data_IF_398218120465
#
_entry.id   IF_398218120465
#
_cell.length_a   1.000
_cell.length_b   1.000
_cell.length_c   1.000
_cell.angle_alpha   90.00
_cell.angle_beta   90.00
_cell.angle_gamma   90.00
#
_symmetry.space_group_name_H-M   'P 1'
#
loop_
_entity.id
_entity.type
_entity.pdbx_description
1 polymer ?
#
# COMPACT_ATOMS: atom_id res chain seq x y z
N UNK A 1 -45.19 41.19 -31.70
CA UNK A 1 -44.79 40.24 -32.57
C UNK A 1 -43.83 39.73 -32.38
N UNK A 2 -43.68 39.26 -30.86
CA UNK A 2 -41.91 38.20 -31.48
C UNK A 2 -41.69 37.43 -32.26
N UNK A 3 -40.33 37.42 -33.01
CA UNK A 3 -39.92 36.28 -34.00
C UNK A 3 -39.44 35.39 -33.20
N UNK A 4 -39.83 34.08 -33.70
CA UNK A 4 -39.59 32.78 -32.78
C UNK A 4 -37.93 32.60 -32.64
N UNK A 5 -37.39 31.96 -31.73
CA UNK A 5 -36.13 32.14 -31.70
C UNK A 5 -35.48 31.28 -33.05
N UNK A 6 -34.63 31.53 -33.63
CA UNK A 6 -33.54 30.58 -34.39
C UNK A 6 -33.30 29.75 -33.82
N UNK A 7 -33.33 28.63 -34.42
CA UNK A 7 -32.64 27.26 -34.11
C UNK A 7 -31.06 27.47 -33.90
N UNK A 8 -30.68 28.50 -34.17
CA UNK A 8 -29.07 28.61 -33.52
C UNK A 8 -29.26 29.11 -31.88
N UNK A 9 -29.83 30.14 -31.56
CA UNK A 9 -30.18 30.74 -30.41
C UNK A 9 -30.61 29.60 -29.70
N UNK A 10 -31.23 28.85 -30.04
CA UNK A 10 -31.73 27.79 -28.66
C UNK A 10 -30.84 26.84 -28.31
N UNK A 11 -29.78 26.20 -29.40
CA UNK A 11 -28.68 25.24 -29.51
C UNK A 11 -27.34 26.31 -28.46
N UNK A 12 -27.00 27.46 -28.73
CA UNK A 12 -25.99 28.30 -27.78
C UNK A 12 -26.91 28.15 -26.29
N UNK A 13 -27.86 28.25 -25.99
CA UNK A 13 -28.18 28.06 -24.64
C UNK A 13 -28.53 26.85 -24.55
N UNK A 14 -28.54 26.16 -24.72
CA UNK A 14 -29.04 24.16 -24.25
C UNK A 14 -27.33 24.48 -24.17
N UNK A 15 -26.30 24.58 -25.00
CA UNK A 15 -24.92 24.39 -24.72
C UNK A 15 -24.26 25.16 -23.34
N UNK A 16 -24.93 26.41 -23.46
CA UNK A 16 -24.68 27.08 -22.04
C UNK A 16 -25.20 26.85 -20.57
N UNK A 17 -26.49 26.08 -20.93
CA UNK A 17 -26.85 25.41 -19.28
C UNK A 17 -26.08 24.33 -19.30
N UNK A 18 -25.40 23.74 -20.28
CA UNK A 18 -25.14 21.91 -20.18
C UNK A 18 -23.43 22.69 -19.47
N UNK A 19 -22.91 23.58 -20.36
CA UNK A 19 -21.31 23.85 -19.56
C UNK A 19 -21.84 24.59 -18.31
N UNK A 20 -22.30 25.67 -17.83
CA UNK A 20 -22.74 26.30 -16.55
C UNK A 20 -23.05 24.97 -15.89
N UNK A 21 -24.22 23.57 -15.76
CA UNK A 21 -24.32 23.14 -15.12
C UNK A 21 -22.93 22.28 -14.83
N UNK A 22 -21.75 21.72 -15.78
CA UNK A 22 -21.11 21.33 -15.85
C UNK A 22 -19.36 21.83 -14.18
N UNK A 23 -19.81 23.50 -14.73
CA UNK A 23 -18.86 23.94 -14.16
C UNK A 23 -19.65 23.97 -12.59
N UNK A 24 -20.66 24.20 -12.42
CA UNK A 24 -21.49 24.04 -11.29
C UNK A 24 -20.82 22.65 -10.70
N UNK A 25 -21.20 21.74 -10.89
CA UNK A 25 -20.98 20.50 -10.46
C UNK A 25 -19.51 20.13 -9.83
N UNK A 26 -18.40 20.98 -10.81
CA UNK A 26 -16.70 20.68 -10.69
C UNK A 26 -16.75 21.33 -9.41
N UNK A 27 -17.66 22.72 -9.07
CA UNK A 27 -17.42 23.40 -8.18
C UNK A 27 -18.05 22.51 -6.84
N UNK A 28 -19.09 21.93 -7.02
CA UNK A 28 -19.22 21.34 -5.96
C UNK A 28 -18.72 20.00 -5.43
N UNK A 29 -17.96 19.64 -5.95
CA UNK A 29 -17.24 18.39 -6.36
C UNK A 29 -15.92 18.46 -5.67
N UNK A 30 -15.14 19.75 -5.86
CA UNK A 30 -14.05 20.48 -5.47
C UNK A 30 -14.16 21.58 -4.89
N UNK A 31 -12.65 21.59 -3.74
CA UNK A 31 -12.48 22.79 -3.13
C UNK A 31 -10.96 23.24 -3.79
N UNK A 32 -11.04 24.72 -3.47
CA UNK A 32 -9.77 25.30 -3.04
C UNK A 32 -8.56 24.91 -2.29
N UNK A 33 -8.74 24.36 -1.68
CA UNK A 33 -8.11 23.44 -0.26
C UNK A 33 -8.20 22.34 -0.28
N UNK A 34 -7.43 21.53 0.34
CA UNK A 34 -7.41 19.91 0.80
C UNK A 34 -7.80 19.88 2.35
N UNK A 35 -8.85 19.24 2.61
CA UNK A 35 -9.39 18.51 3.57
C UNK A 35 -8.52 18.32 4.77
N UNK A 36 -7.47 17.74 4.10
CA UNK A 36 -6.77 17.10 4.96
C UNK A 36 -5.08 17.50 4.91
N UNK A 37 -4.69 18.29 6.15
CA UNK A 37 -3.54 19.20 6.16
C UNK A 37 -2.34 18.51 5.65
N UNK A 38 -1.18 18.98 5.63
CA UNK A 38 0.09 18.67 4.94
C UNK A 38 0.82 17.55 6.12
N UNK A 39 0.66 16.53 6.27
CA UNK A 39 1.14 16.05 7.85
C UNK A 39 2.58 15.75 7.13
N UNK A 40 3.32 16.40 7.78
CA UNK A 40 5.00 16.38 7.59
C UNK A 40 5.29 14.99 8.15
N UNK A 41 6.18 14.09 6.83
CA UNK A 41 6.54 13.20 7.15
C UNK A 41 6.73 12.24 8.55
N UNK A 42 6.20 11.10 8.35
CA UNK A 42 5.99 10.19 9.76
C UNK A 42 7.02 10.30 10.36
N UNK A 43 6.92 11.01 11.95
CA UNK A 43 7.45 10.70 13.16
C UNK A 43 8.29 9.21 13.61
N UNK A 44 9.45 9.38 13.98
CA UNK A 44 9.95 7.81 14.40
C UNK A 44 9.38 6.85 15.16
N UNK A 45 8.34 7.70 15.92
CA UNK A 45 7.40 7.21 17.10
C UNK A 45 5.81 6.71 16.53
N UNK A 46 5.63 7.47 15.36
CA UNK A 46 4.70 6.88 14.25
C UNK A 46 5.12 5.49 13.14
N UNK A 47 6.23 5.63 13.08
CA UNK A 47 6.58 4.34 12.50
C UNK A 47 7.47 3.08 13.50
N UNK A 48 7.45 3.21 14.62
CA UNK A 48 7.54 2.45 15.62
C UNK A 48 6.07 1.78 16.16
N UNK A 49 5.35 2.32 16.10
CA UNK A 49 4.07 1.62 16.36
C UNK A 49 2.88 1.32 15.28
N UNK A 50 3.59 1.82 13.86
CA UNK A 50 2.81 1.26 12.85
C UNK A 50 3.90 -0.08 12.61
N UNK A 51 4.61 -0.21 12.66
CA UNK A 51 5.65 -1.71 12.90
C UNK A 51 5.48 -2.50 13.87
N UNK A 52 4.51 -2.20 15.01
CA UNK A 52 4.04 -3.00 16.40
C UNK A 52 3.00 -3.80 15.84
N UNK A 53 2.00 -2.93 15.02
CA UNK A 53 0.81 -3.34 14.59
C UNK A 53 0.64 -4.37 13.11
N UNK A 54 2.04 -4.43 12.03
CA UNK A 54 2.14 -4.88 11.21
C UNK A 54 2.53 -6.31 11.93
N UNK A 55 3.49 -6.35 12.95
CA UNK A 55 3.67 -7.38 13.45
C UNK A 55 3.01 -8.11 14.14
N UNK A 56 2.18 -7.48 14.53
CA UNK A 56 0.80 -7.91 15.52
C UNK A 56 -0.10 -8.87 14.33
N UNK A 57 -0.15 -8.17 13.16
CA UNK A 57 -0.94 -8.51 12.05
C UNK A 57 -0.08 -9.82 11.46
N UNK A 58 0.93 -10.36 11.30
CA UNK A 58 1.85 -10.86 11.12
C UNK A 58 1.70 -12.38 11.67
N UNK A 59 1.56 -12.27 13.44
CA UNK A 59 1.22 -13.50 13.88
C UNK A 59 -0.55 -14.04 14.00
N UNK A 60 -1.43 -13.00 12.98
CA UNK A 60 -2.48 -13.64 12.07
C UNK A 60 -2.07 -14.91 11.31
N UNK A 61 -1.15 -14.24 10.59
CA UNK A 61 -0.78 -15.14 9.18
C UNK A 61 -0.15 -16.61 9.86
N UNK A 62 0.58 -16.24 10.93
CA UNK A 62 1.61 -17.89 11.66
C UNK A 62 0.75 -18.74 11.95
N UNK A 63 -0.53 -17.82 12.75
CA UNK A 63 -1.50 -18.83 13.74
C UNK A 63 -2.76 -19.38 12.51
N UNK A 64 -2.86 -18.45 11.61
CA UNK A 64 -3.74 -19.04 10.45
C UNK A 64 -5.19 -18.72 11.20
N UNK A 65 -4.87 -18.07 12.71
CA UNK A 65 -6.59 -17.53 12.92
C UNK A 65 -6.42 -15.76 13.13
N UNK A 66 -8.06 -15.13 12.98
CA UNK A 66 -7.65 -13.74 12.79
C UNK A 66 -7.45 -12.93 14.31
N UNK A 67 -6.49 -12.05 14.07
CA UNK A 67 -6.00 -11.40 15.61
C UNK A 67 -6.80 -10.35 15.47
N UNK A 68 -7.30 -9.48 16.76
CA UNK A 68 -8.05 -8.22 17.03
C UNK A 68 -7.24 -7.56 17.24
N UNK A 69 -7.12 -6.54 16.37
CA UNK A 69 -6.47 -5.30 16.33
C UNK A 69 -7.10 -4.12 16.54
N UNK A 70 -6.68 -3.23 18.02
CA UNK A 70 -7.64 -2.39 18.19
C UNK A 70 -6.32 -1.12 18.10
N UNK A 71 -6.67 0.10 17.55
CA UNK A 71 -6.24 1.21 16.49
C UNK A 71 -6.61 2.35 18.01
N UNK A 72 -5.77 2.91 18.57
CA UNK A 72 -6.32 3.99 19.04
C UNK A 72 -6.00 5.36 17.99
N UNK A 73 -6.30 6.32 19.11
CA UNK A 73 -5.80 7.56 17.50
C UNK A 73 -4.81 7.70 17.31
N UNK A 74 -3.87 7.77 18.15
CA UNK A 74 -2.69 7.89 17.93
C UNK A 74 -1.97 6.76 16.96
N UNK A 75 -2.38 5.52 17.02
CA UNK A 75 -2.17 4.33 15.86
C UNK A 75 -2.91 5.09 14.32
N UNK A 76 -4.21 5.43 14.58
CA UNK A 76 -4.50 6.01 13.32
C UNK A 76 -4.57 7.22 12.69
N UNK A 77 -3.58 8.30 13.47
CA UNK A 77 -2.48 8.93 13.48
C UNK A 77 -1.45 8.45 12.87
N UNK A 78 -1.13 7.73 13.30
CA UNK A 78 0.54 7.44 12.32
C UNK A 78 0.19 6.36 11.06
N UNK A 79 -0.82 5.81 10.79
CA UNK A 79 -1.58 5.21 10.14
C UNK A 79 -1.67 6.01 8.82
N UNK A 80 -2.18 7.20 9.26
CA UNK A 80 -2.58 8.26 8.03
C UNK A 80 -1.66 8.76 7.85
N UNK A 81 -0.69 9.37 8.41
CA UNK A 81 0.50 9.45 7.80
C UNK A 81 2.12 9.19 6.96
N UNK A 82 1.84 7.59 6.87
CA UNK A 82 2.55 6.98 6.52
C UNK A 82 2.05 6.66 5.22
N UNK A 83 0.12 6.58 5.22
CA UNK A 83 -0.24 6.08 3.63
C UNK A 83 -0.48 7.40 3.09
N UNK A 84 -0.20 8.93 3.76
CA UNK A 84 -0.25 10.14 3.24
C UNK A 84 1.25 10.13 2.42
N UNK A 85 2.27 9.64 3.10
CA UNK A 85 3.83 9.73 2.21
C UNK A 85 3.94 8.80 1.56
N UNK A 86 3.31 7.67 1.53
CA UNK A 86 3.12 6.73 0.72
C UNK A 86 2.44 6.85 -0.70
N UNK A 87 1.28 7.67 -0.40
CA UNK A 87 0.70 7.92 -2.03
C UNK A 87 0.51 9.47 -2.18
N UNK A 88 1.92 10.03 -2.09
CA UNK A 88 1.74 11.36 -2.42
C UNK A 88 1.95 11.91 -3.94
N UNK A 89 1.46 12.75 -4.61
CA UNK A 89 0.54 14.03 -3.48
C UNK A 89 -0.99 13.93 -2.82
N UNK A 90 -1.08 12.72 -2.89
CA UNK A 90 -2.42 12.14 -2.47
C UNK A 90 -2.98 12.49 -0.69
N UNK A 91 -3.34 12.99 0.23
CA UNK A 91 -3.40 13.25 1.20
C UNK A 91 -4.69 12.03 2.14
N UNK A 92 -4.16 11.80 3.33
CA UNK A 92 -5.17 10.71 3.77
C UNK A 92 -5.01 11.29 5.40
N UNK A 93 -6.56 10.30 6.33
CA UNK A 93 -6.50 10.96 7.12
C UNK A 93 -7.72 10.21 7.83
N UNK A 94 -7.54 9.31 9.33
CA UNK A 94 -8.27 8.32 9.92
C UNK A 94 -8.82 8.67 11.14
N UNK A 95 -9.95 9.10 11.46
CA UNK A 95 -10.13 9.49 13.13
C UNK A 95 -11.06 8.83 13.33
N UNK A 96 -11.28 8.31 15.00
CA UNK A 96 -12.78 7.82 15.51
C UNK A 96 -12.58 9.05 16.86
N UNK A 97 -13.91 10.08 16.80
CA UNK A 97 -14.00 10.76 17.19
C UNK A 97 -15.83 10.31 18.09
N UNK A 98 -16.28 9.92 19.28
CA UNK A 98 -17.41 9.81 19.53
C UNK A 98 -18.55 8.84 19.35
N UNK A 99 -17.69 7.66 18.83
CA UNK A 99 -18.37 6.66 18.38
C UNK A 99 -18.24 6.23 16.68
N UNK A 100 -17.49 7.38 15.41
CA UNK A 100 -17.61 7.72 14.87
C UNK A 100 -16.64 7.58 14.24
N UNK A 101 -16.02 6.76 12.97
CA UNK A 101 -14.73 6.42 12.18
C UNK A 101 -15.27 7.68 11.49
N UNK A 102 -14.27 8.42 11.00
CA UNK A 102 -13.98 9.23 9.98
C UNK A 102 -12.71 8.98 9.15
N UNK A 103 -13.01 8.43 7.81
CA UNK A 103 -12.02 9.06 6.61
C UNK A 103 -12.03 9.52 6.18
N UNK A 104 -10.84 10.68 5.57
CA UNK A 104 -10.76 11.82 4.82
C UNK A 104 -9.83 11.67 3.94
N UNK A 105 -9.83 11.24 2.75
CA UNK A 105 -9.27 11.51 1.57
C UNK A 105 -9.02 12.52 0.87
N UNK A 106 -7.78 13.43 0.51
CA UNK A 106 -7.48 14.80 -0.43
C UNK A 106 -6.85 14.72 -1.61
N UNK A 107 -7.09 14.72 -2.57
CA UNK A 107 -6.58 14.53 -4.17
C UNK A 107 -6.45 15.65 -4.80
N UNK A 108 -5.27 16.30 -5.59
CA UNK A 108 -4.96 17.08 -5.95
C UNK A 108 -5.59 16.98 -7.52
N UNK A 109 -6.05 18.20 -7.61
CA UNK A 109 -6.63 17.40 -9.01
C UNK A 109 -6.54 19.18 -9.54
N UNK A 110 -6.14 19.27 -10.96
CA UNK A 110 -5.32 20.57 -11.38
C UNK A 110 -4.73 22.04 -10.50
N UNK A 111 -6.10 23.05 -10.26
CA UNK A 111 -5.65 24.36 -9.21
C UNK A 111 -6.84 23.88 -8.02
N UNK A 112 -7.35 22.56 -8.00
CA UNK A 112 -8.49 22.82 -6.86
C UNK A 112 -8.32 21.41 -5.77
N UNK A 113 -8.68 20.97 -5.73
CA UNK A 113 -8.75 19.45 -4.33
C UNK A 113 -10.23 18.97 -4.47
N UNK A 114 -10.27 17.04 -4.57
CA UNK A 114 -11.17 16.77 -4.23
C UNK A 114 -10.75 15.80 -3.04
N UNK A 115 -11.90 16.36 -2.13
CA UNK A 115 -11.81 16.10 -0.77
C UNK A 115 -13.46 14.83 -0.80
N UNK A 116 -12.95 13.54 -0.40
CA UNK A 116 -13.61 12.34 -0.36
C UNK A 116 -13.68 12.21 1.23
N UNK A 117 -14.88 12.64 1.88
CA UNK A 117 -15.02 11.74 3.50
C UNK A 117 -15.99 10.46 3.46
N UNK A 118 -15.51 9.96 4.06
CA UNK A 118 -16.06 8.35 4.03
C UNK A 118 -16.81 8.60 5.91
N UNK A 119 -17.99 8.21 6.36
CA UNK A 119 -17.88 8.30 7.85
C UNK A 119 -18.56 6.35 8.13
N UNK A 120 -18.74 6.10 9.07
CA UNK A 120 -18.94 4.74 9.66
C UNK A 120 -19.05 4.93 11.21
N UNK A 121 -20.18 4.35 11.26
CA UNK A 121 -20.59 3.94 13.35
C UNK A 121 -21.09 2.69 13.61
N UNK A 122 -20.87 2.62 14.81
CA UNK A 122 -21.22 0.71 15.35
C UNK A 122 -20.22 0.65 15.85
N UNK A 123 -21.15 -1.30 15.46
CA UNK A 123 -20.59 -2.50 15.21
C UNK A 123 -21.40 -3.30 14.01
N UNK A 124 -20.09 -4.00 12.93
CA UNK A 124 -20.37 -4.70 11.65
C UNK A 124 -19.90 -5.96 12.00
N UNK A 125 -20.56 -7.45 11.43
CA UNK A 125 -19.86 -8.27 11.02
C UNK A 125 -19.53 -7.87 9.56
N UNK A 126 -17.88 -8.44 9.28
CA UNK A 126 -17.75 -7.75 8.06
C UNK A 126 -17.38 -5.93 8.11
N UNK A 127 -17.02 -5.05 6.88
CA UNK A 127 -17.05 -4.25 6.80
C UNK A 127 -18.45 -3.06 6.69
N UNK A 128 -18.35 -1.63 7.86
CA UNK A 128 -19.65 -1.37 8.10
C UNK A 128 -19.83 -0.69 6.80
N UNK A 129 -21.58 0.01 6.94
CA UNK A 129 -21.87 0.62 5.90
C UNK A 129 -21.45 2.34 5.92
N UNK A 130 -20.27 2.65 5.11
CA UNK A 130 -19.57 3.87 4.80
C UNK A 130 -20.56 4.65 4.31
N UNK A 131 -20.80 6.14 5.16
CA UNK A 131 -22.29 7.71 4.41
C UNK A 131 -20.83 7.76 3.46
N UNK A 132 -20.72 7.61 2.44
CA UNK A 132 -19.57 8.69 1.61
C UNK A 132 -20.02 10.11 1.03
N UNK A 133 -18.84 10.97 1.38
CA UNK A 133 -19.31 12.28 0.15
C UNK A 133 -17.89 12.69 -0.50
N UNK A 134 -18.67 13.52 -1.41
CA UNK A 134 -17.11 14.45 -2.17
C UNK A 134 -17.58 15.68 -2.59
N UNK A 135 -16.67 16.16 -1.94
CA UNK A 135 -16.84 17.50 -1.51
C UNK A 135 -18.26 18.05 -0.79
N UNK A 136 -19.24 18.99 -1.58
CA UNK A 136 -20.09 18.49 -1.15
C UNK A 136 -21.51 17.65 -1.06
N UNK A 137 -21.10 16.71 -2.04
CA UNK A 137 -21.97 16.12 -2.51
C UNK A 137 -22.11 14.73 -2.14
N UNK A 138 -23.40 14.61 -1.46
CA UNK A 138 -23.72 13.12 -0.48
C UNK A 138 -23.68 11.99 -1.61
N UNK A 139 -22.77 11.04 -1.70
CA UNK A 139 -22.73 9.89 -2.70
C UNK A 139 -24.02 8.78 -2.10
N UNK A 140 -24.93 8.30 -3.54
CA UNK A 140 -25.66 7.18 -3.17
C UNK A 140 -24.90 5.94 -2.55
N UNK A 141 -25.18 5.27 -2.04
CA UNK A 141 -24.76 3.54 -1.70
C UNK A 141 -24.93 2.73 -2.70
N UNK A 142 -25.08 2.61 -3.47
CA UNK A 142 -24.86 2.34 -5.17
C UNK A 142 -23.74 2.53 -5.58
N UNK A 143 -23.24 3.85 -5.56
CA UNK A 143 -22.14 4.67 -6.00
C UNK A 143 -20.98 4.66 -5.36
N UNK A 144 -21.18 4.17 -4.01
CA UNK A 144 -19.83 3.49 -2.97
C UNK A 144 -19.61 2.21 -3.32
N UNK A 145 -20.77 1.35 -3.61
CA UNK A 145 -20.51 0.04 -3.95
C UNK A 145 -19.98 -0.40 -5.08
N UNK A 146 -20.50 0.68 -5.50
CA UNK A 146 -19.51 0.70 -7.17
C UNK A 146 -18.54 0.84 -7.85
N UNK A 147 -18.10 2.06 -6.92
CA UNK A 147 -16.69 2.85 -6.87
C UNK A 147 -15.44 2.15 -5.95
N UNK A 148 -16.08 0.72 -5.36
CA UNK A 148 -15.06 -0.20 -4.37
C UNK A 148 -14.55 -1.61 -5.41
N UNK A 149 -15.77 -1.77 -6.29
CA UNK A 149 -15.61 -2.85 -7.36
C UNK A 149 -14.55 -2.61 -8.40
N UNK A 150 -14.84 -1.16 -8.65
CA UNK A 150 -14.38 -0.29 -9.50
C UNK A 150 -12.56 -0.09 -9.01
N UNK A 151 -12.26 0.08 -7.78
CA UNK A 151 -10.92 0.16 -7.05
C UNK A 151 -10.27 -1.06 -6.95
N UNK A 152 -10.98 -1.99 -6.60
CA UNK A 152 -10.86 -3.69 -6.66
C UNK A 152 -10.11 -4.12 -7.72
N UNK A 153 -11.02 -3.95 -9.19
CA UNK A 153 -10.62 -4.33 -10.30
C UNK A 153 -9.62 -3.31 -10.68
N UNK A 154 -9.37 -2.29 -10.52
CA UNK A 154 -7.97 -1.69 -11.03
C UNK A 154 -6.87 -2.21 -9.80
N UNK A 155 -7.65 -2.39 -8.85
CA UNK A 155 -6.27 -3.46 -8.09
C UNK A 155 -5.39 -4.21 -8.82
N UNK A 156 -6.65 -5.46 -8.80
CA UNK A 156 -6.17 -6.33 -9.80
C UNK A 156 -5.75 -6.19 -11.14
N UNK A 157 -5.91 -5.13 -11.92
CA UNK A 157 -5.56 -5.19 -13.30
C UNK A 157 -4.21 -4.44 -13.19
N UNK A 158 -3.69 -3.77 -11.68
CA UNK A 158 -2.64 -3.16 -11.81
C UNK A 158 -1.51 -4.37 -10.79
N UNK A 159 -2.06 -5.74 -10.75
CA UNK A 159 -1.50 -6.61 -10.01
C UNK A 159 -1.14 -6.51 -8.55
N UNK A 160 -2.12 -5.81 -7.59
CA UNK A 160 -2.59 -6.22 -6.41
C UNK A 160 -3.79 -6.91 -6.34
N UNK A 161 -3.64 -8.40 -6.16
CA UNK A 161 -4.83 -9.27 -5.93
C UNK A 161 -4.46 -9.26 -4.33
N UNK A 162 -4.99 -8.43 -4.01
CA UNK A 162 -5.67 -7.93 -2.28
C UNK A 162 -6.72 -8.54 -2.27
N UNK A 163 -6.55 -9.72 -1.56
CA UNK A 163 -8.54 -10.41 -1.60
C UNK A 163 -8.98 -9.55 -1.14
N UNK A 164 -10.60 -9.29 -1.16
CA UNK A 164 -11.24 -8.16 -0.84
C UNK A 164 -11.45 -7.95 0.14
N UNK A 165 -11.24 -6.53 0.69
CA UNK A 165 -11.16 -5.80 1.78
C UNK A 165 -12.26 -6.75 3.15
N UNK A 166 -13.45 -7.22 2.33
CA UNK A 166 -14.53 -8.00 3.21
C UNK A 166 -13.86 -9.02 3.80
N UNK A 167 -13.18 -9.66 2.98
CA UNK A 167 -12.64 -11.32 3.60
C UNK A 167 -10.74 -10.89 4.51
N UNK A 168 -10.34 -10.19 4.66
CA UNK A 168 -9.45 -9.29 5.40
C UNK A 168 -10.17 -8.88 6.75
N UNK A 169 -11.26 -7.85 7.06
CA UNK A 169 -11.59 -7.71 7.58
C UNK A 169 -13.05 -8.62 8.46
N UNK A 170 -12.70 -9.11 9.28
CA UNK A 170 -14.13 -9.93 9.73
C UNK A 170 -14.88 -9.41 10.18
N UNK A 171 -14.77 -8.80 11.00
CA UNK A 171 -15.53 -7.78 11.90
C UNK A 171 -14.79 -6.38 11.89
N UNK A 172 -15.71 -5.53 12.22
CA UNK A 172 -15.27 -4.13 12.83
C UNK A 172 -16.30 -3.55 14.22
N UNK A 173 -15.82 -3.45 15.35
CA UNK A 173 -16.28 -2.68 16.20
C UNK A 173 -15.75 -1.28 16.53
N UNK A 174 -16.61 -0.03 15.85
CA UNK A 174 -15.79 1.57 16.72
C UNK A 174 -16.27 1.81 17.66
N UNK A 175 -15.64 2.16 19.27
CA UNK A 175 -15.66 2.25 19.95
C UNK A 175 -15.79 4.29 20.06
N UNK A 176 -16.23 4.66 20.83
CA UNK A 176 -15.98 5.77 21.32
C UNK A 176 -14.52 6.45 21.10
N UNK A 177 -13.43 5.76 21.44
CA UNK A 177 -12.19 6.53 20.72
C UNK A 177 -11.32 5.78 20.48
N UNK A 178 -11.56 4.13 20.14
CA UNK A 178 -10.98 3.05 19.37
C UNK A 178 -11.59 2.80 17.96
N UNK A 179 -10.80 2.24 17.23
CA UNK A 179 -11.58 0.99 16.42
C UNK A 179 -10.56 -0.29 16.42
N UNK A 180 -11.71 -1.04 16.96
CA UNK A 180 -11.26 -3.12 16.96
C UNK A 180 -11.95 -3.50 15.44
N UNK A 181 -10.47 -4.22 14.66
CA UNK A 181 -10.71 -4.88 13.62
C UNK A 181 -10.63 -6.42 13.78
N UNK A 182 -11.23 -7.15 13.89
CA UNK A 182 -10.81 -8.42 13.29
C UNK A 182 -10.22 -8.69 12.00
N UNK A 183 -8.98 -9.02 11.67
CA UNK A 183 -8.17 -8.99 10.34
C UNK A 183 -7.37 -10.54 10.99
N UNK A 184 -7.82 -11.05 9.10
CA UNK A 184 -7.21 -12.42 8.92
C UNK A 184 -6.38 -11.71 7.94
N UNK A 185 -5.22 -11.87 7.58
CA UNK A 185 -4.52 -11.60 6.93
C UNK A 185 -4.22 -12.87 6.10
N UNK A 186 -4.15 -12.98 4.98
CA UNK A 186 -4.24 -14.02 3.76
C UNK A 186 -2.36 -14.67 3.88
N UNK A 187 -2.81 -15.75 3.95
CA UNK A 187 -1.30 -16.83 4.06
C UNK A 187 -0.78 -16.33 2.32
N UNK A 188 0.86 -15.64 2.00
CA UNK A 188 0.96 -15.54 1.14
C UNK A 188 1.76 -14.27 0.89
N UNK A 189 2.57 -14.22 -0.29
CA UNK A 189 3.66 -12.88 -0.64
C UNK A 189 3.27 -12.16 -1.72
N UNK A 190 3.14 -10.26 -0.98
CA UNK A 190 2.68 -9.82 -1.25
C UNK A 190 3.24 -9.19 -2.92
N UNK A 191 4.16 -9.81 -3.16
CA UNK A 191 4.47 -9.55 -4.51
C UNK A 191 4.32 -11.20 -5.67
N UNK A 192 3.69 -12.36 -4.84
CA UNK A 192 3.34 -13.46 -5.51
C UNK A 192 1.71 -12.62 -5.72
N UNK A 193 1.29 -12.20 -4.88
CA UNK A 193 -0.41 -11.93 -5.87
C UNK A 193 0.18 -10.42 -6.73
N UNK A 194 1.28 -9.82 -6.96
CA UNK A 194 1.84 -9.10 -8.25
C UNK A 194 2.26 -9.72 -9.13
N UNK A 195 3.06 -11.48 -8.81
CA UNK A 195 2.99 -12.17 -10.26
C UNK A 195 1.53 -12.64 -11.18
N UNK A 196 0.51 -12.01 -10.71
CA UNK A 196 -0.66 -12.41 -12.31
C UNK A 196 -0.61 -11.35 -13.38
N UNK A 197 0.25 -10.32 -13.22
CA UNK A 197 0.99 -9.74 -14.37
C UNK A 197 1.08 -10.21 -15.52
N UNK A 198 2.10 -11.85 -15.48
CA UNK A 198 2.97 -12.22 -16.57
C UNK A 198 4.29 -11.86 -16.65
N UNK A 199 5.17 -11.19 -15.75
CA UNK A 199 6.45 -11.43 -15.32
C UNK A 199 6.74 -12.58 -15.03
N UNK A 200 7.48 -13.36 -15.70
CA UNK A 200 8.73 -14.87 -14.85
C UNK A 200 8.47 -14.51 -14.20
N UNK A 201 8.02 -15.60 -13.50
CA UNK A 201 8.37 -16.15 -11.77
C UNK A 201 9.71 -16.19 -11.56
N UNK A 202 10.74 -15.29 -10.78
CA UNK A 202 11.80 -15.55 -10.37
C UNK A 202 12.20 -16.77 -9.32
N UNK A 203 12.68 -17.91 -9.74
CA UNK A 203 13.26 -19.25 -9.43
C UNK A 203 13.61 -19.38 -7.89
N UNK A 204 12.68 -19.35 -6.66
CA UNK A 204 12.34 -19.57 -5.38
C UNK A 204 13.91 -20.03 -5.36
N UNK A 205 13.68 -21.66 -5.50
CA UNK A 205 14.90 -21.87 -5.49
C UNK A 205 16.12 -21.12 -5.93
N UNK A 206 16.48 -20.62 -6.76
CA UNK A 206 17.69 -20.04 -6.98
C UNK A 206 18.26 -19.30 -6.41
N UNK A 207 17.22 -18.16 -6.09
CA UNK A 207 17.26 -17.31 -5.06
C UNK A 207 17.80 -17.70 -3.77
N UNK A 208 17.08 -19.09 -2.75
CA UNK A 208 17.39 -19.41 -1.63
C UNK A 208 18.59 -20.18 -1.95
N UNK A 209 19.56 -20.74 -3.09
CA UNK A 209 20.64 -21.13 -3.70
C UNK A 209 21.70 -20.31 -3.31
N UNK A 210 21.26 -19.24 -3.80
CA UNK A 210 22.22 -17.95 -4.00
C UNK A 210 22.39 -17.18 -2.38
N UNK A 211 21.21 -17.38 -1.24
CA UNK A 211 20.98 -16.68 -0.35
C UNK A 211 22.09 -17.39 0.59
N UNK A 212 22.19 -18.48 0.21
CA UNK A 212 22.87 -19.39 1.45
C UNK A 212 24.10 -19.47 0.90
N UNK A 213 24.67 -19.48 -0.34
CA UNK A 213 26.29 -19.02 -0.88
C UNK A 213 26.49 -17.59 0.16
N UNK A 214 25.97 -16.61 -0.63
CA UNK A 214 26.30 -14.97 0.31
C UNK A 214 26.27 -15.38 2.15
N UNK A 215 25.42 -16.44 2.48
CA UNK A 215 25.56 -16.29 4.23
C UNK A 215 26.51 -17.03 4.56
N UNK A 216 27.12 -18.15 3.83
CA UNK A 216 28.26 -18.90 3.74
C UNK A 216 29.35 -18.12 3.62
N UNK A 217 29.68 -17.48 2.88
CA UNK A 217 30.78 -16.50 2.37
C UNK A 217 30.83 -15.81 3.34
N UNK A 218 29.73 -14.97 3.92
CA UNK A 218 29.88 -13.44 5.08
C UNK A 218 30.05 -14.61 6.30
N UNK A 219 29.69 -15.48 6.59
CA UNK A 219 30.73 -16.49 7.57
C UNK A 219 32.29 -16.34 7.79
N UNK A 220 32.48 -16.73 6.91
CA UNK A 220 33.94 -17.20 6.45
C UNK A 220 35.10 -16.14 6.22
N UNK A 221 34.23 -14.78 5.09
CA UNK A 221 34.93 -13.61 5.09
C UNK A 221 33.65 -12.29 4.84
N UNK A 222 33.90 -11.95 6.51
CA UNK A 222 32.64 -10.44 6.53
C UNK A 222 33.45 -9.70 5.50
N UNK A 223 32.36 -9.10 4.81
CA UNK A 223 32.27 -7.73 4.04
C UNK A 223 30.99 -7.23 4.62
N UNK A 224 31.59 -5.52 4.50
CA UNK A 224 30.54 -4.85 5.05
C UNK A 224 29.90 -4.08 3.55
N UNK A 225 30.25 -3.96 2.58
CA UNK A 225 30.01 -3.27 1.36
C UNK A 225 29.48 -3.90 0.52
N UNK A 226 27.75 -3.17 0.49
CA UNK A 226 27.00 -3.92 -0.93
C UNK A 226 27.89 -4.19 -2.18
N UNK A 227 28.43 -3.52 -2.33
CA UNK A 227 29.13 -4.15 -3.64
C UNK A 227 30.03 -5.11 -3.93
N UNK A 228 30.14 -5.71 -2.76
CA UNK A 228 30.88 -6.57 -2.59
C UNK A 228 30.16 -8.17 -2.45
N UNK A 229 28.83 -7.80 -2.01
CA UNK A 229 27.77 -8.82 -1.62
C UNK A 229 26.97 -8.77 -3.16
N UNK A 230 26.97 -8.03 -3.97
CA UNK A 230 26.55 -8.08 -5.49
C UNK A 230 27.40 -8.63 -6.10
N UNK A 231 29.08 -8.64 -6.19
CA UNK A 231 29.60 -9.08 -7.10
C UNK A 231 29.70 -10.31 -6.29
N UNK A 232 29.71 -11.10 -5.13
CA UNK A 232 29.14 -12.33 -4.67
C UNK A 232 28.09 -13.08 -5.18
N UNK A 233 26.54 -12.44 -5.12
CA UNK A 233 25.83 -12.94 -5.48
C UNK A 233 25.51 -13.10 -7.05
N UNK A 234 25.87 -12.48 -7.73
CA UNK A 234 26.39 -12.51 -9.34
C UNK A 234 27.41 -13.71 -9.73
N UNK A 235 28.16 -14.44 -8.97
CA UNK A 235 29.31 -15.11 -9.11
C UNK A 235 28.39 -16.36 -8.63
N UNK A 236 27.46 -15.88 -7.92
CA UNK A 236 26.97 -17.43 -7.22
C UNK A 236 25.09 -17.69 -8.21
N UNK A 237 24.93 -17.22 -9.27
CA UNK A 237 23.93 -17.38 -10.21
C UNK A 237 24.61 -17.17 -11.56
N UNK A 238 24.00 -18.33 -12.13
CA UNK A 238 24.31 -18.34 -14.15
C UNK A 238 24.06 -17.04 -14.63
N UNK A 239 24.95 -17.03 -15.56
CA UNK A 239 24.85 -15.87 -16.55
C UNK A 239 23.15 -15.49 -16.79
N UNK A 240 22.37 -15.86 -16.83
CA UNK A 240 21.23 -15.64 -17.59
C UNK A 240 20.56 -14.33 -16.89
N UNK A 241 18.93 -13.75 -17.79
CA UNK A 241 18.59 -12.74 -16.76
C UNK A 241 17.98 -13.55 -15.89
N UNK A 242 17.43 -14.64 -15.50
CA UNK A 242 16.36 -15.16 -14.72
C UNK A 242 17.58 -15.22 -13.47
N UNK A 243 19.07 -15.55 -13.55
CA UNK A 243 20.24 -15.79 -12.93
C UNK A 243 20.33 -14.54 -12.08
N UNK A 244 20.68 -13.26 -12.88
CA UNK A 244 20.51 -11.84 -12.31
C UNK A 244 19.46 -11.50 -12.01
N UNK A 245 17.92 -11.35 -12.04
CA UNK A 245 17.14 -11.78 -11.43
C UNK A 245 17.40 -12.33 -10.14
N UNK A 246 17.38 -13.27 -9.86
CA UNK A 246 17.67 -14.45 -8.41
C UNK A 246 18.36 -13.38 -7.91
N UNK A 247 19.80 -13.11 -7.92
CA UNK A 247 21.00 -12.83 -7.53
C UNK A 247 20.39 -11.50 -7.18
N UNK A 248 19.99 -10.59 -7.36
CA UNK A 248 19.32 -9.48 -7.18
C UNK A 248 18.41 -9.29 -5.49
N UNK A 249 17.30 -10.66 -6.01
CA UNK A 249 16.37 -11.09 -4.88
C UNK A 249 16.93 -11.73 -3.52
N UNK A 250 17.71 -12.30 -3.92
CA UNK A 250 18.60 -12.62 -2.99
C UNK A 250 19.77 -11.62 -2.10
N UNK A 251 20.20 -11.04 -2.85
CA UNK A 251 20.70 -9.67 -2.38
C UNK A 251 19.93 -8.94 -1.19
N UNK A 252 18.47 -8.68 -1.68
CA UNK A 252 17.85 -7.44 -1.32
C UNK A 252 17.45 -8.34 -0.18
N UNK A 253 17.13 -9.64 0.09
CA UNK A 253 16.67 -10.48 1.08
C UNK A 253 18.27 -10.38 2.10
N UNK A 254 19.14 -10.46 1.59
CA UNK A 254 20.65 -10.65 2.29
C UNK A 254 20.42 -9.10 3.13
N UNK A 255 20.17 -7.75 2.46
CA UNK A 255 20.25 -6.75 2.84
C UNK A 255 19.63 -6.36 4.04
N UNK A 256 17.80 -6.75 3.62
CA UNK A 256 17.19 -6.22 4.92
C UNK A 256 16.65 -7.31 5.68
N UNK A 257 17.81 -9.03 5.51
CA UNK A 257 17.19 -9.67 6.50
C UNK A 257 16.56 -10.63 6.84
N UNK A 258 15.87 -11.78 7.22
CA UNK A 258 14.91 -12.74 6.87
C UNK A 258 13.55 -12.44 6.63
N UNK A 259 13.44 -11.05 7.44
CA UNK A 259 11.78 -10.88 7.93
C UNK A 259 11.57 -10.46 6.64
N UNK A 260 12.47 -10.69 5.19
CA UNK A 260 11.88 -9.97 3.85
C UNK A 260 11.51 -11.03 3.37
N UNK A 261 11.63 -11.75 3.63
CA UNK A 261 11.30 -13.18 3.01
C UNK A 261 10.35 -13.66 2.42
N UNK A 262 8.99 -12.62 3.45
CA UNK A 262 8.09 -12.89 3.12
C UNK A 262 7.31 -12.15 1.90
N UNK A 263 8.20 -10.95 1.71
CA UNK A 263 7.99 -9.77 0.84
C UNK A 263 7.88 -10.34 -0.91
N UNK A 264 9.36 -11.56 -0.89
CA UNK A 264 9.22 -12.55 -2.13
C UNK A 264 8.79 -13.41 -2.94
N UNK A 265 7.76 -14.03 -1.62
CA UNK A 265 6.96 -15.40 -1.72
C UNK A 265 7.04 -15.97 -0.52
N UNK A 266 7.71 -15.85 0.48
CA UNK A 266 8.02 -16.81 1.14
C UNK A 266 9.29 -17.78 0.50
N UNK A 267 10.50 -17.88 1.37
CA UNK A 267 11.34 -18.44 1.34
C UNK A 267 11.18 -19.62 1.57
N UNK A 268 11.07 -21.30 1.12
CA UNK A 268 11.01 -22.47 1.01
C UNK A 268 11.84 -22.77 2.30
N UNK A 269 11.83 -23.73 3.06
CA UNK A 269 12.69 -23.32 4.63
C UNK A 269 14.51 -24.03 4.23
N UNK A 270 14.77 -23.92 2.93
CA UNK A 270 15.92 -23.50 2.74
C UNK A 270 16.89 -22.25 3.32
N UNK A 271 16.31 -21.15 3.74
CA UNK A 271 16.64 -20.06 4.23
C UNK A 271 16.82 -20.36 5.10
N UNK A 272 15.98 -20.48 5.91
CA UNK A 272 15.63 -20.77 7.21
C UNK A 272 17.35 -21.70 8.15
N UNK A 273 17.29 -22.62 7.17
CA UNK A 273 18.54 -23.21 7.39
C UNK A 273 19.98 -22.49 7.14
N UNK A 274 19.82 -21.51 6.06
CA UNK A 274 21.00 -20.66 5.85
C UNK A 274 20.99 -19.38 6.65
N UNK A 275 20.12 -19.18 7.64
CA UNK A 275 20.38 -17.46 8.07
C UNK A 275 21.41 -17.21 8.76
N UNK A 276 21.68 -16.23 7.96
CA UNK A 276 22.86 -15.31 8.58
C UNK A 276 22.33 -14.43 9.93
N UNK A 277 23.66 -14.35 10.73
CA UNK A 277 23.27 -13.03 11.60
C UNK A 277 22.98 -11.73 11.19
N UNK A 278 21.87 -11.02 11.13
CA UNK A 278 21.54 -9.81 10.57
C UNK A 278 23.02 -8.95 10.33
N UNK A 279 23.17 -8.74 9.01
CA UNK A 279 24.64 -7.94 8.56
C UNK A 279 23.76 -6.69 7.87
N UNK A 280 24.69 -5.55 8.73
CA UNK A 280 24.46 -3.82 8.33
C UNK A 280 25.71 -3.87 7.19
N UNK A 281 24.71 -4.08 6.02
CA UNK A 281 25.45 -3.67 4.59
C UNK A 281 25.83 -2.15 4.42
N UNK A 282 26.72 -1.41 3.82
CA UNK A 282 26.60 -0.27 3.43
C UNK A 282 27.00 0.11 2.17
N UNK A 283 26.31 1.61 2.10
CA UNK A 283 26.85 1.79 0.31
C UNK A 283 27.29 3.14 0.92
N UNK A 284 28.28 3.61 0.59
CA UNK A 284 29.22 4.86 0.76
C UNK A 284 28.70 5.00 1.97
N UNK A 285 29.31 3.87 3.23
CA UNK A 285 29.15 4.17 4.67
C UNK A 285 28.04 4.42 4.74
N UNK A 286 26.63 4.15 3.89
CA UNK A 286 25.30 4.25 4.64
C UNK A 286 24.60 2.71 4.46
N UNK A 287 23.90 2.76 5.56
CA UNK A 287 23.11 1.37 5.32
C UNK A 287 21.76 1.78 5.10
N UNK A 288 21.37 2.79 4.79
CA UNK A 288 19.98 2.79 4.37
C UNK A 288 20.16 2.74 2.82
N UNK A 289 20.93 3.34 2.62
CA UNK A 289 21.31 3.32 0.87
C UNK A 289 21.46 1.90 0.05
N UNK A 290 22.08 1.36 0.92
CA UNK A 290 22.19 -0.23 0.77
C UNK A 290 20.97 -0.83 0.55
N UNK A 291 20.20 -1.06 1.63
CA UNK A 291 18.73 -1.38 1.90
C UNK A 291 17.74 -0.64 0.28
N UNK A 292 17.92 0.54 0.66
CA UNK A 292 16.85 1.03 -0.81
C UNK A 292 17.71 1.07 -2.18
N UNK A 293 18.88 0.84 -2.18
CA UNK A 293 19.14 0.21 -3.70
C UNK A 293 18.86 -1.51 -3.69
N UNK A 294 19.40 -1.73 -2.63
CA UNK A 294 19.17 -3.81 -3.31
C UNK A 294 16.99 -3.85 -3.40
N UNK A 295 16.65 -3.57 -2.95
CA UNK A 295 15.38 -3.59 -2.77
C UNK A 295 14.55 -2.74 -4.10
N UNK A 296 15.29 -1.68 -4.56
CA UNK A 296 14.47 -0.87 -5.66
C UNK A 296 14.76 -1.69 -6.88
N UNK A 297 16.34 -2.49 -6.86
CA UNK A 297 16.65 -3.44 -7.85
C UNK A 297 16.34 -4.87 -7.73
N UNK A 298 15.52 -5.41 -6.74
CA UNK A 298 14.76 -6.62 -6.91
C UNK A 298 14.06 -6.61 -7.56
N UNK A 299 13.05 -5.60 -7.27
CA UNK A 299 11.27 -5.02 -7.87
C UNK A 299 11.65 -4.67 -9.11
N UNK A 300 12.40 -4.04 -9.63
CA UNK A 300 12.82 -3.57 -10.97
C UNK A 300 13.01 -4.68 -11.72
N UNK A 301 13.61 -6.06 -10.87
CA UNK A 301 13.80 -7.57 -11.88
C UNK A 301 12.58 -8.10 -11.93
N UNK A 302 11.23 -7.79 -10.95
CA UNK A 302 10.27 -9.00 -10.91
C UNK A 302 9.01 -7.59 -11.32
N UNK A 303 8.94 -6.63 -12.15
CA UNK A 303 8.40 -5.95 -12.39
C UNK A 303 8.09 -6.06 -14.15
#
# INVERSE_FOLDING_TARGET
MSAPPTRGHRWHLALALIVGGVLALALLLTSSEPAVPDSRHATAEQVAAARALVNQARQSRAMGEPVELTLAEAELAATSAMVTQGFAPNRFDARVEDGVLTLTGSRPMLFRWINIRAQASGASEGLPTFTVKIGALPLPDWFSQWGLALIQRRMAAQGGTLPPIDTIVRSMRIGPDSVTARVLMPQGSLLAHARTTGVPAVDEGMVGTIYCALAQRQRGEPAPLLAQQLRRALAASQPSPEGHSAALVALALFSLGPEAAELFGGVDGTIGTCAARPVTLTLQGRADWAKHWALSAALETTT
#
